data_IF_135486036223
#
_entry.id   IF_135486036223
#
_cell.length_a   1.000
_cell.length_b   1.000
_cell.length_c   1.000
_cell.angle_alpha   90.00
_cell.angle_beta   90.00
_cell.angle_gamma   90.00
#
_symmetry.space_group_name_H-M   'P 1'
#
loop_
_entity.id
_entity.type
_entity.pdbx_description
1 polymer ?
#
# COMPACT_ATOMS: atom_id res chain seq x y z
N UNK A 1 15.50 3.46 5.52
CA UNK A 1 14.96 3.27 3.57
C UNK A 1 14.67 1.79 4.16
N UNK A 2 13.41 2.09 3.99
CA UNK A 2 12.66 0.65 4.04
C UNK A 2 12.93 -0.65 2.92
N UNK A 3 13.97 -1.25 3.66
CA UNK A 3 14.27 -2.57 2.62
C UNK A 3 13.03 -3.19 2.16
N UNK A 4 12.74 -2.76 0.95
CA UNK A 4 11.72 -3.57 0.13
C UNK A 4 10.43 -2.90 -0.33
N UNK A 5 10.24 -1.82 -0.07
CA UNK A 5 9.27 -1.10 -1.03
C UNK A 5 9.70 -0.27 -2.28
N UNK A 6 9.27 -0.61 -3.50
CA UNK A 6 9.60 -0.38 -5.20
C UNK A 6 8.73 0.78 -5.11
N UNK A 7 8.78 1.74 -5.91
CA UNK A 7 8.05 2.70 -6.89
C UNK A 7 8.01 1.60 -8.38
N UNK A 8 6.37 1.15 -8.47
CA UNK A 8 5.93 0.83 -9.71
C UNK A 8 4.92 1.38 -10.47
N UNK A 9 4.28 0.97 -11.67
CA UNK A 9 3.04 1.38 -11.99
C UNK A 9 2.24 0.27 -12.73
N UNK A 10 0.97 0.45 -12.48
CA UNK A 10 -0.19 0.13 -13.28
C UNK A 10 -0.70 0.96 -14.02
N UNK A 11 -0.77 0.33 -15.69
CA UNK A 11 -1.97 1.06 -16.34
C UNK A 11 -3.01 0.30 -16.18
N UNK A 12 -4.47 1.63 -16.39
CA UNK A 12 -5.56 0.94 -16.35
C UNK A 12 -6.55 2.12 -17.11
N UNK A 13 -7.86 1.29 -17.38
CA UNK A 13 -8.72 2.73 -17.84
C UNK A 13 -9.10 3.84 -16.47
N UNK A 14 -9.56 4.85 -16.77
CA UNK A 14 -9.91 5.95 -15.81
C UNK A 14 -10.78 5.37 -15.35
N UNK A 15 -12.12 4.23 -15.83
CA UNK A 15 -13.65 4.03 -14.68
C UNK A 15 -12.61 2.59 -13.64
N UNK A 16 -11.85 2.32 -13.96
CA UNK A 16 -10.88 1.22 -12.72
C UNK A 16 -10.12 2.04 -12.29
N UNK A 17 -9.51 2.94 -12.52
CA UNK A 17 -8.77 4.13 -11.67
C UNK A 17 -9.26 4.11 -10.83
N UNK A 18 -10.69 4.60 -11.00
CA UNK A 18 -11.34 5.67 -10.04
C UNK A 18 -11.87 4.31 -8.85
N UNK A 19 -12.09 3.12 -9.45
CA UNK A 19 -12.59 1.85 -8.27
C UNK A 19 -10.98 1.50 -7.67
N UNK A 20 -10.26 1.27 -8.16
CA UNK A 20 -8.75 1.10 -7.53
C UNK A 20 -8.34 2.25 -6.24
N UNK A 21 -8.80 3.90 -6.71
CA UNK A 21 -8.42 4.69 -5.79
C UNK A 21 -9.33 4.33 -4.19
N UNK A 22 -10.33 4.24 -4.69
CA UNK A 22 -11.97 4.19 -3.62
C UNK A 22 -11.96 2.94 -2.53
N UNK A 23 -12.25 1.57 -3.78
CA UNK A 23 -11.88 0.36 -2.76
C UNK A 23 -10.69 -0.49 -2.84
N UNK A 24 -9.94 0.03 -3.24
CA UNK A 24 -8.21 -0.86 -3.67
C UNK A 24 -8.28 -1.76 -4.34
N UNK A 25 -6.87 -2.34 -4.69
CA UNK A 25 -6.63 -3.73 -5.97
C UNK A 25 -7.33 -4.45 -5.76
N UNK A 26 -7.87 -5.25 -6.75
CA UNK A 26 -8.46 -6.50 -6.69
C UNK A 26 -7.02 -7.28 -7.29
N UNK A 27 -7.24 -8.78 -7.38
CA UNK A 27 -6.24 -9.43 -7.73
C UNK A 27 -7.14 -9.80 -8.90
N UNK A 28 -6.06 -10.14 -10.00
CA UNK A 28 -6.49 -10.30 -11.65
C UNK A 28 -6.87 -11.76 -11.23
N UNK A 29 -8.06 -13.18 -11.92
CA UNK A 29 -7.82 -14.37 -11.72
C UNK A 29 -6.99 -15.07 -12.74
N UNK A 30 -6.44 -14.79 -13.78
CA UNK A 30 -5.76 -14.89 -14.74
C UNK A 30 -4.36 -14.10 -15.00
N UNK A 31 -3.70 -14.53 -15.80
CA UNK A 31 -2.70 -13.70 -15.97
C UNK A 31 -1.32 -14.60 -16.61
N UNK A 32 -0.17 -14.06 -16.91
CA UNK A 32 0.99 -15.26 -17.51
C UNK A 32 1.69 -15.38 -15.54
N UNK A 33 1.62 -14.64 -14.98
CA UNK A 33 1.93 -15.40 -13.56
C UNK A 33 1.29 -15.94 -12.53
N UNK A 34 -0.35 -16.14 -12.99
CA UNK A 34 -1.61 -16.36 -12.41
C UNK A 34 -1.79 -15.40 -11.88
N UNK A 35 -2.69 -15.59 -10.58
CA UNK A 35 -3.45 -14.84 -9.68
C UNK A 35 -2.66 -13.13 -8.90
N UNK A 36 -3.11 -12.28 -9.11
CA UNK A 36 -2.33 -11.16 -8.55
C UNK A 36 -2.38 -9.54 -9.13
N UNK A 37 -1.99 -9.32 -8.33
CA UNK A 37 -1.78 -7.51 -9.12
C UNK A 37 -0.86 -7.22 -9.76
N UNK A 38 -0.49 -6.92 -11.27
CA UNK A 38 0.20 -7.05 -11.96
C UNK A 38 0.32 -5.48 -12.20
N UNK A 39 2.24 -5.30 -12.23
CA UNK A 39 2.47 -4.19 -12.05
C UNK A 39 4.11 -4.21 -12.71
N UNK A 40 4.27 -3.08 -12.93
CA UNK A 40 5.80 -2.65 -13.70
C UNK A 40 6.34 -1.42 -13.23
N UNK A 41 8.24 -1.92 -13.24
CA UNK A 41 8.89 -0.52 -12.62
C UNK A 41 9.27 0.50 -14.22
N UNK A 42 9.11 -0.43 -15.22
CA UNK A 42 8.65 0.47 -16.21
C UNK A 42 7.69 0.81 -16.59
N UNK A 43 7.26 2.54 -16.25
CA UNK A 43 6.06 3.19 -16.51
C UNK A 43 5.95 3.34 -18.00
N UNK A 44 6.85 3.51 -19.01
CA UNK A 44 6.55 3.45 -20.40
C UNK A 44 5.77 1.95 -20.96
N UNK A 45 6.01 0.79 -19.95
CA UNK A 45 5.24 0.01 -20.39
C UNK A 45 3.73 -0.38 -19.81
N UNK A 46 3.74 0.56 -18.37
CA UNK A 46 2.31 0.80 -17.99
C UNK A 46 1.53 1.54 -18.64
N UNK A 47 2.29 2.55 -19.20
CA UNK A 47 1.13 3.65 -20.43
C UNK A 47 0.33 3.12 -21.89
N UNK A 48 1.14 1.92 -21.82
CA UNK A 48 0.48 1.05 -23.12
C UNK A 48 -1.13 0.19 -22.83
N UNK A 49 -1.23 0.49 -21.36
CA UNK A 49 -2.57 -0.46 -20.99
C UNK A 49 -3.54 0.32 -20.67
N UNK A 50 -4.91 0.20 -21.01
CA UNK A 50 -5.22 -1.02 -21.67
C UNK A 50 -5.00 -1.33 -23.01
N UNK A 51 -4.72 -2.25 -23.73
CA UNK A 51 -4.25 -2.17 -24.99
C UNK A 51 -5.01 -2.13 -26.16
N UNK A 52 -5.97 -2.02 -25.80
CA UNK A 52 -7.11 -2.06 -26.45
C UNK A 52 -8.24 -0.54 -26.42
N UNK A 53 -7.81 0.00 -25.40
CA UNK A 53 -8.67 1.62 -25.03
C UNK A 53 -7.98 2.61 -25.77
N UNK A 54 -8.70 3.25 -26.03
CA UNK A 54 -7.89 4.91 -26.38
C UNK A 54 -7.20 5.21 -25.95
N UNK A 55 -6.05 5.98 -26.23
CA UNK A 55 -5.20 7.15 -25.22
C UNK A 55 -5.83 7.77 -24.57
N UNK A 56 -7.26 8.30 -24.77
CA UNK A 56 -8.16 9.24 -23.90
C UNK A 56 -8.92 8.46 -22.35
N UNK A 57 -8.88 6.84 -22.41
CA UNK A 57 -9.04 6.05 -21.78
C UNK A 57 -8.02 5.76 -20.23
N UNK A 58 -6.88 5.85 -20.81
CA UNK A 58 -5.78 5.28 -20.43
C UNK A 58 -5.15 6.48 -18.99
N UNK A 59 -5.13 5.56 -17.71
CA UNK A 59 -4.83 6.37 -16.61
C UNK A 59 -3.32 5.36 -16.24
N UNK A 60 -2.39 5.99 -15.69
CA UNK A 60 -0.97 5.47 -15.48
C UNK A 60 -1.28 5.69 -13.42
N UNK A 61 -1.29 4.39 -12.64
CA UNK A 61 -1.02 4.99 -11.13
C UNK A 61 0.55 4.41 -10.62
N UNK A 62 1.02 5.57 -9.96
CA UNK A 62 2.23 5.04 -9.31
C UNK A 62 1.70 4.52 -7.95
N UNK A 63 2.43 3.09 -7.66
CA UNK A 63 2.15 2.35 -6.41
C UNK A 63 3.98 2.11 -5.60
N UNK A 64 2.97 2.46 -4.53
CA UNK A 64 4.23 2.10 -3.59
C UNK A 64 4.10 0.11 -3.12
N UNK A 65 5.34 -0.15 -3.50
CA UNK A 65 4.99 -2.29 -3.45
C UNK A 65 6.02 -2.58 -2.50
N UNK A 66 5.37 -3.65 -1.41
CA UNK A 66 6.05 -4.44 -0.42
C UNK A 66 6.24 -5.80 -1.25
N UNK A 67 7.14 -5.91 -1.62
CA UNK A 67 7.13 -7.09 -2.54
C UNK A 67 7.59 -8.32 -2.13
N UNK A 68 8.15 -8.32 -0.13
CA UNK A 68 8.10 -9.36 0.15
C UNK A 68 9.02 -10.50 -0.48
N UNK A 69 9.25 -11.74 -0.13
CA UNK A 69 9.73 -12.86 -1.14
C UNK A 69 9.52 -13.05 -2.44
N UNK A 70 10.16 -12.85 -3.06
CA UNK A 70 10.34 -12.58 -4.74
C UNK A 70 10.59 -13.87 -5.26
N UNK A 71 9.79 -14.62 -5.75
CA UNK A 71 10.41 -15.66 -7.10
C UNK A 71 10.30 -15.45 -8.12
N UNK A 72 11.74 -15.32 -9.10
CA UNK A 72 11.95 -15.34 -10.59
C UNK A 72 11.37 -16.29 -10.99
N UNK A 73 10.64 -15.82 -11.97
CA UNK A 73 9.96 -16.54 -13.53
C UNK A 73 10.75 -16.35 -14.34
N UNK A 74 11.89 -16.97 -14.99
CA UNK A 74 12.70 -16.74 -16.00
C UNK A 74 13.10 -17.76 -17.07
N UNK A 75 12.25 -18.69 -17.38
CA UNK A 75 12.08 -19.42 -18.03
C UNK A 75 11.11 -19.71 -18.58
N UNK A 76 10.54 -20.05 -19.60
CA UNK A 76 9.37 -20.45 -20.39
C UNK A 76 8.98 -22.20 -19.63
N UNK A 77 7.18 -22.29 -19.26
CA UNK A 77 6.99 -23.19 -18.45
C UNK A 77 7.84 -23.45 -17.59
N UNK A 78 8.07 -22.31 -16.92
CA UNK A 78 8.51 -22.91 -15.02
C UNK A 78 7.88 -23.07 -13.85
N UNK A 79 7.97 -24.26 -13.36
CA UNK A 79 7.44 -25.11 -12.55
C UNK A 79 6.47 -24.34 -11.37
N UNK A 80 6.78 -23.35 -11.20
CA UNK A 80 5.98 -22.25 -10.27
C UNK A 80 5.28 -21.28 -10.79
N UNK A 81 5.49 -21.05 -12.64
CA UNK A 81 4.48 -20.14 -12.82
C UNK A 81 3.39 -19.01 -12.20
N UNK A 82 2.95 -20.92 -11.92
CA UNK A 82 1.07 -20.26 -11.69
C UNK A 82 1.04 -20.63 -10.09
N UNK A 83 1.89 -21.39 -9.72
CA UNK A 83 1.85 -21.92 -8.16
C UNK A 83 3.00 -21.37 -6.83
N UNK A 84 3.55 -20.10 -7.08
CA UNK A 84 4.65 -19.62 -6.86
C UNK A 84 4.16 -18.96 -5.41
N UNK A 85 2.98 -18.00 -5.32
CA UNK A 85 2.26 -17.63 -3.99
C UNK A 85 1.70 -18.94 -2.65
N UNK A 86 1.08 -19.79 -3.67
CA UNK A 86 1.17 -21.10 -2.65
C UNK A 86 2.52 -21.97 -2.07
N UNK A 87 3.17 -21.37 -3.02
CA UNK A 87 5.06 -22.15 -1.91
C UNK A 87 5.67 -20.67 -0.91
N UNK A 88 4.66 -19.82 -0.48
CA UNK A 88 5.30 -18.71 0.37
C UNK A 88 5.56 -17.55 -0.23
N UNK A 89 5.49 -17.61 -1.76
CA UNK A 89 5.99 -16.18 -2.57
C UNK A 89 5.10 -15.04 -2.36
N UNK A 90 5.33 -13.76 -2.09
CA UNK A 90 5.08 -12.64 -2.18
C UNK A 90 4.43 -12.04 -3.22
N UNK A 91 5.53 -12.04 -4.27
CA UNK A 91 5.44 -11.87 -5.57
C UNK A 91 6.54 -12.57 -6.37
N UNK A 92 5.71 -12.65 -7.85
CA UNK A 92 6.00 -13.73 -8.69
C UNK A 92 7.08 -12.48 -9.74
N UNK A 93 8.06 -12.68 -10.44
CA UNK A 93 8.61 -11.44 -11.05
C UNK A 93 9.31 -12.28 -12.08
N UNK A 94 8.73 -11.58 -13.43
CA UNK A 94 9.84 -11.86 -14.79
C UNK A 94 10.95 -10.68 -15.10
N UNK A 95 12.05 -11.58 -14.95
CA UNK A 95 13.32 -10.28 -15.53
C UNK A 95 13.02 -9.71 -16.35
N UNK A 96 13.90 -8.35 -16.91
CA UNK A 96 13.88 -8.04 -18.79
C UNK A 96 15.01 -8.77 -19.26
N UNK A 97 14.53 -8.92 -20.78
CA UNK A 97 15.22 -9.37 -21.35
C UNK A 97 16.05 -11.41 -21.14
N UNK A 98 15.14 -11.80 -20.19
CA UNK A 98 15.43 -13.42 -19.54
C UNK A 98 15.30 -14.20 -20.88
N UNK A 99 14.86 -14.14 -21.89
CA UNK A 99 15.20 -14.75 -23.38
C UNK A 99 13.29 -15.58 -23.05
N UNK A 100 12.10 -15.10 -22.39
CA UNK A 100 11.22 -16.09 -22.52
C UNK A 100 10.25 -15.84 -23.70
N UNK A 101 9.98 -16.80 -24.43
CA UNK A 101 9.30 -16.76 -25.38
C UNK A 101 7.68 -16.04 -25.47
N UNK A 102 7.28 -16.53 -23.69
CA UNK A 102 6.15 -16.22 -23.64
C UNK A 102 5.92 -14.03 -23.27
N UNK A 103 6.95 -13.68 -23.26
CA UNK A 103 7.78 -12.61 -23.04
C UNK A 103 8.11 -11.90 -24.15
N UNK A 104 7.90 -11.68 -25.79
CA UNK A 104 8.31 -11.37 -26.74
C UNK A 104 9.16 -9.99 -26.55
N UNK A 105 8.13 -9.05 -25.70
CA UNK A 105 9.08 -7.65 -25.48
C UNK A 105 10.11 -7.74 -24.65
N UNK A 106 10.71 -8.79 -24.05
CA UNK A 106 11.65 -8.68 -23.14
C UNK A 106 11.52 -7.61 -21.82
N UNK A 107 10.37 -7.07 -21.82
CA UNK A 107 10.31 -6.29 -20.75
C UNK A 107 9.41 -6.82 -19.43
N UNK A 108 9.81 -6.78 -18.00
CA UNK A 108 9.70 -6.80 -16.88
C UNK A 108 8.66 -6.85 -16.52
N UNK A 109 8.12 -7.45 -15.62
CA UNK A 109 6.91 -7.70 -14.68
C UNK A 109 6.85 -8.12 -13.54
N UNK A 110 6.00 -7.88 -12.69
CA UNK A 110 5.78 -8.39 -11.28
C UNK A 110 3.91 -8.89 -11.12
N UNK A 111 4.03 -10.02 -10.37
CA UNK A 111 2.77 -10.28 -10.12
C UNK A 111 2.75 -10.46 -8.44
N UNK A 112 1.79 -9.34 -7.86
CA UNK A 112 1.80 -9.63 -6.56
C UNK A 112 0.25 -9.78 -5.72
N UNK A 113 0.99 -10.71 -4.80
CA UNK A 113 -0.67 -11.62 -4.56
C UNK A 113 -1.42 -10.93 -3.75
N UNK A 114 -1.11 -10.35 -2.77
CA UNK A 114 -1.82 -9.46 -1.66
C UNK A 114 -1.93 -8.24 -2.50
N UNK A 115 -3.39 -7.79 -2.64
CA UNK A 115 -3.42 -6.21 -3.01
C UNK A 115 -2.96 -5.40 -1.85
N UNK A 116 -3.15 -5.62 -0.32
CA UNK A 116 -2.77 -4.96 0.69
C UNK A 116 -1.17 -4.55 0.40
N UNK A 117 -0.89 -5.05 -0.14
CA UNK A 117 0.79 -4.96 -0.21
C UNK A 117 1.33 -3.93 -1.01
N UNK A 118 0.53 -3.34 -2.13
CA UNK A 118 0.20 -2.51 -3.15
C UNK A 118 -0.65 -0.80 -2.56
N UNK A 119 -0.01 0.09 -2.71
CA UNK A 119 -0.29 1.23 -2.48
C UNK A 119 -0.29 2.58 -3.45
N UNK A 120 -1.90 3.12 -4.02
CA UNK A 120 -1.38 4.13 -4.84
C UNK A 120 -0.69 5.43 -3.94
N UNK A 121 -0.16 6.00 -4.52
CA UNK A 121 0.57 7.04 -4.27
C UNK A 121 0.62 8.11 -4.93
N UNK A 122 0.40 8.56 -6.46
CA UNK A 122 0.35 9.09 -6.99
C UNK A 122 -0.37 8.95 -8.41
N UNK A 123 -0.83 10.03 -9.11
CA UNK A 123 -1.27 9.71 -10.87
C UNK A 123 -0.13 10.06 -11.68
N UNK A 124 0.69 9.35 -12.20
CA UNK A 124 1.85 9.38 -13.05
C UNK A 124 1.24 9.40 -14.56
N UNK A 125 -0.08 9.65 -15.05
CA UNK A 125 -0.57 9.88 -16.43
C UNK A 125 -1.92 9.48 -16.40
N UNK A 126 -2.63 10.53 -17.06
CA UNK A 126 -4.23 10.50 -17.07
C UNK A 126 -4.47 11.38 -18.10
N UNK A 127 -5.11 11.63 -18.95
CA UNK A 127 -6.13 12.77 -19.62
C UNK A 127 -6.24 13.91 -18.74
N UNK A 128 -6.31 15.05 -19.64
CA UNK A 128 -6.00 16.38 -18.84
C UNK A 128 -7.75 16.88 -18.09
N UNK A 129 -8.52 16.18 -19.14
CA UNK A 129 -9.98 16.30 -18.32
C UNK A 129 -10.21 15.56 -17.07
N UNK A 130 -9.04 14.22 -16.88
CA UNK A 130 -9.54 13.47 -15.70
C UNK A 130 -8.93 13.75 -14.54
N UNK A 131 -7.07 14.42 -14.58
CA UNK A 131 -6.14 14.30 -13.60
C UNK A 131 -6.59 14.82 -12.60
N UNK A 132 -7.50 15.94 -12.79
CA UNK A 132 -7.73 17.16 -11.68
C UNK A 132 -8.50 16.32 -10.62
N UNK A 133 -9.41 15.19 -11.47
CA UNK A 133 -10.67 14.69 -10.22
C UNK A 133 -9.80 13.24 -10.00
N UNK A 134 -9.25 12.88 -10.22
CA UNK A 134 -8.47 11.50 -9.81
C UNK A 134 -7.47 11.79 -8.79
N UNK A 135 -7.06 12.94 -9.02
CA UNK A 135 -6.04 13.42 -7.69
C UNK A 135 -6.92 13.75 -6.53
N UNK A 136 -7.84 14.69 -6.80
CA UNK A 136 -8.78 15.09 -5.75
C UNK A 136 -8.97 13.50 -4.68
N UNK A 137 -9.37 13.06 -6.04
CA UNK A 137 -10.31 11.73 -5.34
C UNK A 137 -9.03 10.58 -4.63
N UNK A 138 -8.13 10.62 -4.71
CA UNK A 138 -6.84 10.01 -4.39
C UNK A 138 -6.29 10.69 -2.93
N UNK A 139 -6.00 12.18 -2.95
CA UNK A 139 -6.42 12.77 -1.80
C UNK A 139 -6.90 12.59 -0.68
N UNK A 140 -8.81 12.28 -0.59
CA UNK A 140 -9.48 12.09 -0.19
C UNK A 140 -9.63 10.55 0.10
N UNK A 141 -9.16 9.78 -0.66
CA UNK A 141 -9.20 8.29 0.07
C UNK A 141 -8.80 7.85 1.07
N UNK A 142 -10.06 7.41 1.85
CA UNK A 142 -9.62 6.40 3.41
C UNK A 142 -8.55 5.41 3.19
N UNK A 143 -8.26 4.49 1.71
CA UNK A 143 -7.43 3.31 1.52
C UNK A 143 -6.17 3.58 1.14
N UNK A 144 -6.04 5.10 0.54
CA UNK A 144 -4.98 5.75 0.38
C UNK A 144 -4.31 6.43 2.14
N UNK A 145 -5.05 6.53 2.69
CA UNK A 145 -4.80 7.16 3.98
C UNK A 145 -3.29 6.90 4.06
N UNK A 146 -2.25 7.98 3.84
CA UNK A 146 -0.96 8.38 4.45
C UNK A 146 -1.49 8.10 6.00
N UNK A 147 -0.35 7.38 6.66
CA UNK A 147 0.98 7.62 7.07
C UNK A 147 0.78 9.80 7.28
N UNK A 148 -0.03 10.09 6.98
CA UNK A 148 -0.25 11.09 8.35
C UNK A 148 -0.29 10.39 9.75
N UNK A 149 0.43 10.19 10.54
CA UNK A 149 0.58 9.62 11.73
C UNK A 149 -0.55 8.80 11.99
N UNK A 150 -0.44 7.33 11.87
CA UNK A 150 -1.14 6.83 12.77
C UNK A 150 -1.38 7.48 14.16
N UNK A 151 -2.88 8.83 14.49
CA UNK A 151 -2.80 9.08 15.65
C UNK A 151 -2.57 7.40 16.45
N UNK A 152 -1.16 6.96 16.28
CA UNK A 152 -1.06 6.22 17.69
C UNK A 152 -1.91 6.95 18.66
N UNK A 153 -2.81 5.81 19.18
CA UNK A 153 -3.58 6.11 20.50
C UNK A 153 -2.68 6.52 21.63
N UNK A 154 -1.59 6.94 21.40
CA UNK A 154 -1.00 7.24 22.42
C UNK A 154 -1.39 7.95 23.35
N UNK A 155 -1.73 7.74 24.75
CA UNK A 155 -2.34 8.16 25.72
C UNK A 155 -1.49 9.36 26.10
N UNK A 156 -2.15 10.76 26.19
CA UNK A 156 -1.38 11.76 25.94
C UNK A 156 -0.33 12.29 27.40
N UNK A 157 -1.28 11.20 28.34
CA UNK A 157 -0.92 11.69 29.91
C UNK A 157 0.36 10.46 30.03
N UNK A 158 0.29 9.39 29.66
CA UNK A 158 1.44 8.20 29.68
C UNK A 158 2.29 7.61 28.70
N UNK A 159 2.09 8.64 27.72
CA UNK A 159 2.60 8.24 26.17
C UNK A 159 3.28 6.77 25.85
N UNK A 160 2.34 5.85 25.96
CA UNK A 160 2.18 4.58 25.69
C UNK A 160 1.01 4.18 24.66
N UNK A 161 1.46 3.34 23.70
CA UNK A 161 -0.05 2.83 22.64
C UNK A 161 -0.97 2.47 22.88
N UNK A 162 -2.31 2.57 23.30
CA UNK A 162 -3.86 2.39 23.21
C UNK A 162 -3.63 1.07 22.24
N UNK A 163 -4.10 0.02 23.04
CA UNK A 163 -4.85 -1.39 22.47
C UNK A 163 -5.91 -1.09 22.69
N UNK A 164 -7.15 -1.46 20.96
CA UNK A 164 -8.26 -1.77 21.32
C UNK A 164 -8.58 -2.77 22.40
N UNK A 165 -7.92 -3.55 22.86
CA UNK A 165 -8.22 -4.94 24.02
C UNK A 165 -7.56 -4.21 25.65
N UNK A 166 -7.05 -3.01 25.57
CA UNK A 166 -6.97 -2.48 26.73
C UNK A 166 -7.16 -0.67 26.75
N UNK A 167 -8.11 -0.50 26.86
CA UNK A 167 -8.35 1.11 27.35
C UNK A 167 -7.98 1.86 28.18
N UNK A 168 -6.92 3.11 28.40
CA UNK A 168 -6.63 3.70 29.29
C UNK A 168 -7.70 4.88 29.55
N UNK A 169 -7.35 4.16 31.07
CA UNK A 169 -8.68 5.01 31.98
C UNK A 169 -7.35 6.13 32.56
N UNK A 170 -8.40 7.44 32.29
CA UNK A 170 -7.94 8.83 32.43
C UNK A 170 -9.11 8.98 34.25
N UNK A 171 -8.06 9.35 35.12
CA UNK A 171 -8.58 9.85 36.20
C UNK A 171 -7.97 11.32 36.90
N UNK A 172 -8.80 12.08 37.92
CA UNK A 172 -8.04 12.80 38.79
C UNK A 172 -6.94 12.59 39.95
N UNK A 173 -6.14 13.47 39.40
CA UNK A 173 -5.24 13.07 41.09
C UNK A 173 -5.81 13.69 42.27
N UNK A 174 -5.70 13.07 42.85
CA UNK A 174 -6.46 13.06 44.10
C UNK A 174 -6.12 14.24 45.56
N UNK A 175 -4.50 14.69 44.82
CA UNK A 175 -3.73 15.46 45.60
C UNK A 175 -3.91 16.69 44.57
N UNK A 176 -3.66 16.81 43.47
CA UNK A 176 -3.46 18.33 42.97
C UNK A 176 -4.63 18.49 41.54
N UNK A 177 -5.46 17.30 41.29
CA UNK A 177 -6.35 17.75 40.62
C UNK A 177 -6.17 17.42 39.51
N UNK A 178 -4.81 17.41 38.97
CA UNK A 178 -3.92 16.77 37.63
C UNK A 178 -4.92 15.69 36.93
N UNK A 179 -5.38 15.53 36.11
CA UNK A 179 -5.24 14.73 35.00
C UNK A 179 -4.21 13.09 34.60
N UNK A 180 -4.14 12.30 35.20
CA UNK A 180 -3.51 11.19 35.52
C UNK A 180 -4.00 9.95 34.38
N UNK A 181 -3.20 9.09 33.97
CA UNK A 181 -3.25 8.07 33.52
C UNK A 181 -2.76 6.63 34.19
N UNK A 182 -3.77 5.43 34.80
CA UNK A 182 -3.79 4.37 35.64
C UNK A 182 -2.27 3.79 35.37
N UNK A 183 -2.26 3.62 33.51
CA UNK A 183 -0.61 3.11 32.98
C UNK A 183 0.51 3.92 33.27
N UNK A 184 0.83 5.26 34.10
CA UNK A 184 1.60 5.56 34.14
C UNK A 184 2.82 5.49 35.32
N UNK A 185 4.20 5.79 34.57
CA UNK A 185 5.12 5.21 35.56
C UNK A 185 5.36 5.85 36.98
N UNK A 186 5.07 7.51 36.89
CA UNK A 186 5.59 8.43 37.43
C UNK A 186 4.09 9.46 37.36
N UNK A 187 3.73 9.53 38.48
CA UNK A 187 2.96 11.05 38.76
C UNK A 187 3.77 11.45 40.05
N UNK A 188 4.03 12.86 39.44
CA UNK A 188 4.86 13.82 40.96
C UNK A 188 3.62 14.98 41.49
N UNK A 189 3.37 14.83 42.06
CA UNK A 189 1.91 15.81 42.84
C UNK A 189 2.68 16.84 43.39
N UNK A 190 2.44 17.89 42.72
CA UNK A 190 2.86 19.18 43.66
C UNK A 190 2.17 20.06 44.35
N UNK A 191 1.40 18.74 45.30
CA UNK A 191 0.70 19.32 46.06
C UNK A 191 1.71 20.17 47.48
N UNK A 192 2.05 21.30 47.26
CA UNK A 192 1.82 22.13 48.42
C UNK A 192 1.14 21.72 49.57
N UNK A 193 1.43 20.88 50.74
CA UNK A 193 0.84 20.53 51.95
C UNK A 193 0.13 21.85 52.37
N UNK A 194 -1.33 21.26 52.26
CA UNK A 194 -2.21 21.86 52.91
C UNK A 194 -3.21 21.01 53.91
N UNK A 195 -2.80 20.71 54.86
CA UNK A 195 -3.82 20.39 55.51
C UNK A 195 -5.44 20.52 55.04
N UNK A 196 -6.57 20.11 55.93
CA UNK A 196 -6.57 19.77 57.09
C UNK A 196 -7.48 18.26 58.05
#
# INVERSE_FOLDING_TARGET
KDKGVYTMYHGTSIANARNIITNGFKQSQTGMLGKGVYVSRDRKKAERYPLHNSSSDRVVLELHIRVGRVKRIDTDNHPMQYTWSSQGYDTAWVPPNCGMKAVPSGLEEDCVFDPKRVKVVAIARAPDTEKAQLKQLLANSPVNGSNAAAATNVCSLCKRKQQQSSPHIKQQCWGCGQNICILMIKHVCSRSAQNP
#
